data_IF_294266942112
#
_entry.id   IF_294266942112
#
_cell.length_a   1.000
_cell.length_b   1.000
_cell.length_c   1.000
_cell.angle_alpha   90.00
_cell.angle_beta   90.00
_cell.angle_gamma   90.00
#
_symmetry.space_group_name_H-M   'P 1'
#
loop_
_entity.id
_entity.type
_entity.pdbx_description
1 polymer ?
#
# COMPACT_ATOMS: atom_id res chain seq x y z
N UNK A 1 -1.60 -22.34 -4.49
CA UNK A 1 -1.77 -20.91 -4.81
C UNK A 1 -0.95 -20.35 -3.67
N UNK A 2 -0.85 -19.17 -4.01
CA UNK A 2 0.30 -18.21 -3.25
C UNK A 2 -0.91 -17.73 -2.05
N UNK A 3 -0.11 -17.43 -0.86
CA UNK A 3 -1.02 -16.36 -0.33
C UNK A 3 -0.40 -14.88 -0.54
N UNK A 4 -1.62 -14.14 -0.54
CA UNK A 4 -1.80 -12.56 -1.36
C UNK A 4 -1.80 -12.09 0.32
N UNK A 5 -1.10 -10.81 0.61
CA UNK A 5 -0.85 -9.92 1.45
C UNK A 5 -1.37 -8.23 0.86
N UNK A 6 -2.53 -8.01 1.16
CA UNK A 6 -2.19 -6.43 1.02
C UNK A 6 -1.84 -5.70 2.23
N UNK A 7 -0.98 -4.72 1.65
CA UNK A 7 -0.56 -3.68 2.77
C UNK A 7 -0.93 -2.51 3.03
N UNK A 8 -1.33 -1.98 4.00
CA UNK A 8 -2.59 -0.74 4.33
C UNK A 8 -1.96 -0.04 5.13
N UNK A 9 -2.69 1.17 5.37
CA UNK A 9 -2.09 2.05 6.31
C UNK A 9 -2.45 3.86 5.68
N UNK A 10 -2.14 4.72 6.48
CA UNK A 10 -2.37 5.98 5.74
C UNK A 10 -0.70 6.58 5.41
N UNK A 11 -0.18 7.19 4.88
CA UNK A 11 0.97 8.20 4.45
C UNK A 11 2.15 8.06 5.49
N UNK A 12 3.26 7.42 5.20
CA UNK A 12 3.86 7.88 5.88
C UNK A 12 3.89 6.84 7.35
N UNK A 13 3.10 5.87 7.66
CA UNK A 13 2.55 5.15 8.77
C UNK A 13 4.30 3.86 8.90
N UNK A 14 4.43 3.66 8.05
CA UNK A 14 5.41 2.57 7.92
C UNK A 14 5.43 1.54 6.49
N UNK A 15 3.92 1.58 6.04
CA UNK A 15 3.89 0.58 4.95
C UNK A 15 5.14 -0.36 3.97
N UNK A 16 5.95 0.65 3.67
CA UNK A 16 7.17 -0.03 2.26
C UNK A 16 7.81 -0.96 3.56
N UNK A 17 8.67 -0.07 4.21
CA UNK A 17 8.93 -1.18 5.64
C UNK A 17 8.96 -2.75 5.45
N UNK A 18 7.69 -2.39 6.04
CA UNK A 18 6.90 -3.77 5.90
C UNK A 18 6.60 -4.72 4.69
N UNK A 19 6.05 -4.17 3.61
CA UNK A 19 6.46 -4.37 2.13
C UNK A 19 7.32 -4.98 1.76
N UNK A 20 8.63 -4.36 1.86
CA UNK A 20 9.92 -4.43 1.41
C UNK A 20 10.67 -5.79 2.04
N UNK A 21 10.15 -5.72 3.48
CA UNK A 21 10.89 -6.64 4.69
C UNK A 21 10.65 -8.06 4.14
N UNK A 22 9.57 -8.23 4.24
CA UNK A 22 8.18 -9.76 3.88
C UNK A 22 8.94 -9.56 1.85
N UNK A 23 9.24 -8.40 1.39
CA UNK A 23 9.71 -9.38 -0.21
C UNK A 23 10.81 -10.08 0.03
N UNK A 24 11.52 -9.47 1.03
CA UNK A 24 12.94 -10.58 1.06
C UNK A 24 12.73 -12.07 1.41
N UNK A 25 11.37 -12.71 1.81
CA UNK A 25 11.31 -13.93 2.65
C UNK A 25 11.32 -14.71 1.30
N UNK A 26 12.24 -15.66 1.27
CA UNK A 26 12.21 -16.78 -0.43
C UNK A 26 10.67 -17.06 -0.81
N UNK A 27 10.25 -17.06 -1.57
CA UNK A 27 9.37 -17.13 -2.58
C UNK A 27 8.12 -16.12 -2.73
N UNK A 28 8.51 -14.58 -1.96
CA UNK A 28 8.23 -13.52 -1.74
C UNK A 28 8.04 -12.95 -3.52
N UNK A 29 6.64 -11.79 -3.69
CA UNK A 29 7.27 -10.77 -4.63
C UNK A 29 6.53 -9.52 -4.07
N UNK A 30 6.74 -8.29 -4.05
CA UNK A 30 6.06 -7.49 -3.88
C UNK A 30 5.60 -6.52 -5.57
N UNK A 31 4.15 -6.15 -5.24
CA UNK A 31 3.73 -5.43 -6.38
C UNK A 31 3.40 -4.05 -5.75
N UNK A 32 4.15 -3.03 -5.76
CA UNK A 32 3.47 -2.05 -5.81
C UNK A 32 2.26 -1.44 -6.33
N UNK A 33 1.36 -0.96 -5.73
CA UNK A 33 0.07 -0.66 -6.69
C UNK A 33 0.25 0.67 -6.91
N UNK A 34 1.20 1.12 -6.41
CA UNK A 34 1.53 3.10 -6.94
C UNK A 34 2.17 2.86 -8.28
N UNK A 35 3.00 1.80 -8.78
CA UNK A 35 3.64 1.92 -9.75
C UNK A 35 2.77 1.75 -11.12
N UNK A 36 1.42 1.57 -11.27
CA UNK A 36 0.41 1.90 -11.88
C UNK A 36 0.12 3.15 -12.13
N UNK A 37 0.54 4.18 -11.38
CA UNK A 37 0.06 5.76 -11.40
C UNK A 37 1.09 5.83 -12.07
N UNK A 38 2.21 5.59 -12.07
CA UNK A 38 4.05 6.18 -12.21
C UNK A 38 3.93 6.11 -13.56
N UNK A 39 3.49 4.64 -13.54
CA UNK A 39 3.49 4.12 -15.39
C UNK A 39 2.68 5.06 -15.98
N UNK A 40 1.37 5.70 -15.86
CA UNK A 40 0.42 6.32 -16.15
C UNK A 40 0.92 7.54 -16.76
N UNK A 41 1.45 8.37 -15.40
CA UNK A 41 2.15 9.71 -15.69
C UNK A 41 3.14 9.58 -16.57
N UNK A 42 4.57 8.51 -16.31
CA UNK A 42 5.24 8.66 -17.79
C UNK A 42 5.10 8.38 -18.87
N UNK A 43 3.91 7.90 -18.96
CA UNK A 43 3.27 7.57 -20.53
C UNK A 43 2.62 9.06 -21.19
N UNK A 44 2.50 10.43 -20.25
CA UNK A 44 1.94 11.27 -20.67
C UNK A 44 2.59 12.02 -20.06
N UNK A 45 4.41 12.00 -20.02
CA UNK A 45 5.42 12.80 -19.81
C UNK A 45 5.33 13.96 -18.37
N UNK A 46 4.44 13.34 -17.82
CA UNK A 46 4.16 14.25 -16.42
C UNK A 46 5.68 14.34 -15.63
N UNK A 47 6.12 15.13 -15.08
CA UNK A 47 6.92 15.27 -14.08
C UNK A 47 6.52 14.17 -12.66
N UNK A 48 7.46 13.40 -12.30
CA UNK A 48 6.93 13.07 -11.04
C UNK A 48 7.10 14.03 -9.56
N UNK A 49 5.68 14.40 -8.94
CA UNK A 49 5.67 15.05 -7.65
C UNK A 49 4.46 14.62 -6.53
N UNK A 50 4.26 14.97 -5.61
CA UNK A 50 3.46 14.64 -4.69
C UNK A 50 2.29 14.81 -5.28
N UNK A 51 1.51 16.18 -5.80
CA UNK A 51 0.76 16.63 -6.54
C UNK A 51 0.54 15.74 -7.26
N UNK A 52 1.11 15.73 -8.38
CA UNK A 52 1.00 15.04 -9.47
C UNK A 52 0.52 13.52 -9.17
N UNK A 53 1.38 12.69 -8.35
CA UNK A 53 0.78 11.48 -7.84
C UNK A 53 -0.73 11.34 -7.60
N UNK A 54 -0.87 12.20 -6.63
CA UNK A 54 -2.08 12.75 -5.91
C UNK A 54 -3.45 12.33 -7.16
N UNK A 55 -2.98 13.52 -7.79
CA UNK A 55 -4.32 14.15 -8.96
C UNK A 55 -4.40 12.96 -9.47
N UNK A 56 -3.48 11.79 -10.05
CA UNK A 56 -3.73 11.08 -11.21
C UNK A 56 -4.49 9.95 -10.62
N UNK A 57 -4.11 9.68 -9.27
CA UNK A 57 -4.56 8.36 -8.23
C UNK A 57 -6.48 8.79 -8.21
N UNK A 58 -6.40 10.08 -8.09
CA UNK A 58 -7.67 10.59 -8.21
C UNK A 58 -8.90 10.56 -9.44
N UNK A 59 -8.03 11.04 -10.12
CA UNK A 59 -8.49 11.53 -11.88
C UNK A 59 -8.87 9.79 -12.04
N UNK A 60 -7.46 8.67 -12.17
CA UNK A 60 -8.01 7.41 -12.30
C UNK A 60 -9.08 6.61 -11.58
N UNK A 61 -9.20 7.18 -10.22
CA UNK A 61 -10.43 6.35 -9.88
C UNK A 61 -11.69 7.01 -10.13
N UNK A 62 -11.70 7.97 -10.54
CA UNK A 62 -12.57 9.18 -10.62
C UNK A 62 -13.78 8.67 -12.12
N UNK A 63 -12.67 8.27 -13.28
CA UNK A 63 -13.09 7.85 -14.55
C UNK A 63 -13.20 6.15 -14.65
N UNK A 64 -11.96 5.43 -13.93
CA UNK A 64 -12.19 4.66 -14.07
C UNK A 64 -12.50 3.40 -13.15
N UNK A 65 -13.04 3.97 -11.90
CA UNK A 65 -12.78 3.19 -10.97
C UNK A 65 -11.69 2.77 -9.89
N UNK A 66 -11.50 1.79 -9.35
CA UNK A 66 -10.56 0.30 -9.06
C UNK A 66 -10.21 -0.77 -9.72
N UNK A 67 -10.74 -0.95 -10.96
CA UNK A 67 -10.55 -1.83 -12.13
C UNK A 67 -9.17 -1.61 -12.82
N UNK A 68 -8.62 -0.73 -12.89
CA UNK A 68 -7.56 -0.46 -13.76
C UNK A 68 -6.13 -1.07 -12.91
N UNK A 69 -6.05 -0.48 -11.74
CA UNK A 69 -5.17 -1.02 -10.61
C UNK A 69 -5.05 -2.36 -10.33
N UNK A 70 -6.13 -2.83 -10.13
CA UNK A 70 -6.80 -3.67 -9.64
C UNK A 70 -6.14 -4.85 -10.60
N UNK A 71 -6.57 -4.91 -11.87
CA UNK A 71 -6.44 -5.86 -13.28
C UNK A 71 -5.06 -5.73 -13.53
N UNK A 72 -4.42 -4.57 -13.24
CA UNK A 72 -2.86 -4.19 -13.65
C UNK A 72 -2.27 -5.66 -12.61
N UNK A 73 -2.33 -5.09 -11.24
CA UNK A 73 -1.89 -5.88 -10.38
C UNK A 73 -2.27 -7.33 -9.95
N UNK A 74 -3.34 -7.84 -10.90
CA UNK A 74 -3.44 -9.36 -11.35
C UNK A 74 -2.78 -9.97 -12.65
N UNK A 75 -2.46 -8.97 -13.24
CA UNK A 75 -1.69 -9.71 -14.50
C UNK A 75 -0.69 -9.52 -13.88
N UNK A 76 0.08 -8.69 -13.17
CA UNK A 76 1.50 -9.09 -12.08
C UNK A 76 1.95 -10.14 -11.28
N UNK A 77 0.53 -10.51 -10.65
CA UNK A 77 0.24 -11.97 -9.91
C UNK A 77 0.55 -12.93 -11.07
N UNK A 78 -0.79 -13.11 -12.37
CA UNK A 78 -0.68 -13.91 -13.40
C UNK A 78 1.17 -14.43 -13.38
N UNK A 79 1.55 -13.25 -13.79
CA UNK A 79 3.26 -13.47 -14.15
C UNK A 79 3.71 -14.17 -13.04
N UNK A 80 3.76 -13.93 -12.41
CA UNK A 80 4.58 -14.30 -11.21
C UNK A 80 4.21 -15.74 -10.18
N UNK A 81 4.66 -16.54 -11.48
CA UNK A 81 4.63 -18.49 -11.58
C UNK A 81 5.77 -18.63 -9.80
N UNK A 82 4.79 -20.28 -9.26
CA UNK A 82 6.02 -20.38 -8.41
C UNK A 82 5.84 -19.43 -6.83
N UNK A 83 5.58 -18.58 -6.60
CA UNK A 83 5.40 -17.77 -5.95
C UNK A 83 4.82 -18.00 -4.41
N UNK A 84 5.39 -18.12 -3.35
CA UNK A 84 4.17 -18.64 -2.33
C UNK A 84 3.59 -17.63 -1.70
N UNK A 85 4.43 -16.34 -1.47
CA UNK A 85 3.78 -15.21 -0.78
C UNK A 85 3.82 -14.19 -2.24
N UNK A 86 2.77 -13.64 -2.61
CA UNK A 86 2.90 -11.81 -2.88
C UNK A 86 2.31 -10.73 -2.02
N UNK A 87 2.89 -10.17 -1.75
CA UNK A 87 2.96 -8.24 -1.15
C UNK A 87 2.46 -7.38 -2.12
N UNK A 88 0.95 -7.13 -1.94
CA UNK A 88 0.03 -5.66 -2.85
C UNK A 88 0.39 -4.53 -1.44
N UNK A 89 1.76 -4.18 -2.08
CA UNK A 89 2.17 -3.17 -1.37
C UNK A 89 1.58 -1.60 -1.51
N UNK A 90 0.46 -0.97 -0.92
CA UNK A 90 0.00 0.32 -0.81
C UNK A 90 -1.41 0.26 -1.58
N UNK A 91 -2.21 -0.85 -0.96
CA UNK A 91 -3.71 -0.83 -1.49
C UNK A 91 -4.48 0.03 -0.88
N UNK A 92 -5.17 0.95 -1.00
CA UNK A 92 -5.67 2.18 -0.96
C UNK A 92 -7.43 1.89 -1.02
N UNK A 93 -7.55 1.34 -1.60
CA UNK A 93 -9.56 0.96 -1.52
C UNK A 93 -10.26 -0.12 -1.27
N UNK A 94 -11.36 -0.15 -0.59
CA UNK A 94 -12.23 -1.31 -0.08
C UNK A 94 -12.47 -2.08 -1.42
N UNK A 95 -12.69 -1.36 -2.64
CA UNK A 95 -12.79 -2.74 -3.51
C UNK A 95 -11.92 -2.93 -4.44
N UNK A 96 -10.39 -2.64 -4.55
CA UNK A 96 -9.44 -3.16 -4.68
C UNK A 96 -9.66 -4.25 -4.14
N UNK A 97 -9.21 -3.99 -2.09
CA UNK A 97 -9.79 -5.17 -1.60
C UNK A 97 -10.62 -6.20 -1.72
N UNK A 98 -11.82 -5.67 -2.24
CA UNK A 98 -12.67 -6.82 -2.96
C UNK A 98 -12.43 -7.60 -3.77
N UNK A 99 -11.91 -6.97 -4.90
CA UNK A 99 -11.01 -7.67 -5.97
C UNK A 99 -10.39 -8.80 -5.94
N UNK A 100 -9.35 -8.62 -4.67
CA UNK A 100 -8.60 -9.41 -4.65
C UNK A 100 -9.12 -10.72 -3.51
N UNK A 101 -10.09 -10.15 -2.61
CA UNK A 101 -10.64 -10.88 -2.07
C UNK A 101 -11.67 -12.28 -2.74
N UNK A 102 -12.14 -11.47 -3.90
CA UNK A 102 -13.46 -12.13 -4.83
C UNK A 102 -12.34 -13.24 -5.26
N UNK A 103 -10.74 -13.25 -5.59
CA UNK A 103 -10.08 -13.65 -6.38
C UNK A 103 -8.88 -14.93 -5.60
N UNK A 104 -8.78 -14.74 -4.44
CA UNK A 104 -8.26 -15.27 -3.81
C UNK A 104 -8.50 -16.05 -2.08
N UNK A 105 -9.74 -15.91 -1.90
CA UNK A 105 -10.65 -16.25 -0.68
C UNK A 105 -10.25 -15.90 0.73
N UNK A 106 -9.83 -17.23 1.55
CA UNK A 106 -8.88 -17.15 2.40
C UNK A 106 -7.56 -17.14 2.34
N UNK A 107 -7.05 -17.04 1.02
CA UNK A 107 -5.75 -16.80 0.76
C UNK A 107 -5.21 -15.43 1.04
N UNK A 108 -6.27 -14.47 1.14
CA UNK A 108 -5.83 -12.48 0.69
C UNK A 108 -6.07 -12.10 2.21
N UNK A 109 -5.09 -11.61 2.22
CA UNK A 109 -4.94 -11.32 3.81
C UNK A 109 -4.39 -9.72 3.77
N UNK A 110 -5.10 -9.06 5.00
CA UNK A 110 -5.05 -7.55 4.98
C UNK A 110 -4.29 -7.11 5.77
N UNK A 111 -2.91 -6.46 5.87
CA UNK A 111 -2.01 -5.91 7.15
C UNK A 111 -2.10 -4.76 7.01
N UNK A 112 -2.51 -3.53 8.70
CA UNK A 112 -2.53 -2.79 8.24
C UNK A 112 -1.39 -2.09 9.33
N UNK A 113 -0.62 -0.92 9.07
CA UNK A 113 0.09 -0.25 9.66
C UNK A 113 0.10 0.38 10.04
N UNK A 114 -0.46 1.08 11.58
CA UNK A 114 -0.85 2.32 12.07
C UNK A 114 0.29 2.94 12.67
N UNK A 115 0.24 4.20 12.76
CA UNK A 115 1.22 5.28 12.95
C UNK A 115 0.75 6.35 12.87
N UNK A 116 0.91 6.86 14.81
CA UNK A 116 0.00 8.73 14.97
C UNK A 116 -0.15 9.26 14.15
N UNK A 117 -0.42 10.64 13.77
CA UNK A 117 -0.33 11.24 12.93
C UNK A 117 0.92 12.61 13.09
N UNK A 118 1.11 12.83 14.47
CA UNK A 118 2.63 13.12 14.91
C UNK A 118 3.91 12.54 14.14
N UNK A 119 3.64 11.46 14.47
CA UNK A 119 5.02 10.10 13.77
C UNK A 119 4.93 10.45 12.44
N UNK A 120 3.80 10.49 11.82
CA UNK A 120 3.59 10.29 10.09
C UNK A 120 4.29 11.44 10.03
N UNK A 121 3.71 12.82 10.59
CA UNK A 121 3.96 13.98 10.09
C UNK A 121 5.31 14.17 10.44
N UNK A 122 6.18 13.76 11.40
CA UNK A 122 8.08 14.06 11.23
C UNK A 122 8.86 13.20 10.21
N UNK A 123 8.17 11.90 9.94
CA UNK A 123 8.55 11.13 9.15
C UNK A 123 8.32 11.74 7.53
N UNK A 124 7.28 12.01 7.27
CA UNK A 124 7.15 12.96 6.01
C UNK A 124 8.08 13.99 5.81
N UNK A 125 7.49 14.92 6.62
CA UNK A 125 9.00 15.83 6.52
C UNK A 125 10.50 15.63 6.20
N UNK A 126 10.57 14.49 7.30
CA UNK A 126 12.14 14.01 7.14
C UNK A 126 12.61 12.91 5.91
N UNK A 127 11.39 12.80 5.40
CA UNK A 127 11.66 11.72 4.05
C UNK A 127 11.57 12.96 3.18
N UNK A 128 11.11 14.10 3.13
CA UNK A 128 10.82 15.49 2.08
C UNK A 128 10.98 14.63 0.27
N UNK A 129 10.38 13.74 0.10
CA UNK A 129 10.57 12.53 -1.66
C UNK A 129 10.50 13.83 -2.76
N UNK A 130 9.40 14.99 -2.34
CA UNK A 130 9.22 15.68 -3.56
C UNK A 130 10.14 16.99 -3.09
N UNK A 131 10.60 17.25 -1.94
CA UNK A 131 10.65 18.98 -1.67
C UNK A 131 9.82 18.70 -0.13
N UNK A 132 10.24 19.94 0.40
CA UNK A 132 9.70 19.90 1.64
C UNK A 132 8.78 20.06 2.01
N UNK A 133 7.92 19.13 3.09
CA UNK A 133 6.25 19.41 3.09
C UNK A 133 5.67 19.82 4.13
N UNK A 134 4.70 20.96 4.20
CA UNK A 134 4.17 21.62 5.17
C UNK A 134 3.15 20.77 5.90
N UNK A 135 2.59 21.00 6.97
CA UNK A 135 1.62 20.79 7.87
C UNK A 135 0.21 20.56 7.36
N UNK A 136 0.27 21.76 6.49
CA UNK A 136 -0.95 21.63 5.46
C UNK A 136 -1.94 20.15 4.19
N UNK A 137 -0.58 20.58 3.61
CA UNK A 137 -0.69 19.66 2.36
C UNK A 137 -0.45 18.24 3.25
N UNK A 138 0.49 17.89 4.25
CA UNK A 138 0.34 16.58 5.04
C UNK A 138 -1.05 15.97 5.45
N UNK A 139 -1.87 17.40 5.76
CA UNK A 139 -3.12 17.14 6.13
C UNK A 139 -4.28 16.62 5.20
N UNK A 140 -4.02 17.82 4.01
CA UNK A 140 -4.79 17.66 2.87
C UNK A 140 -4.60 16.00 2.08
N UNK A 141 -3.26 15.50 2.30
CA UNK A 141 -3.18 14.28 1.64
C UNK A 141 -3.82 13.42 2.96
N UNK A 142 -3.85 13.53 3.65
CA UNK A 142 -4.31 12.62 4.83
C UNK A 142 -5.95 12.42 4.23
N UNK A 143 -6.50 13.62 4.16
CA UNK A 143 -7.92 13.52 4.27
C UNK A 143 -8.21 12.91 2.20
N UNK A 144 -7.14 13.22 1.87
CA UNK A 144 -7.47 12.35 0.15
C UNK A 144 -7.47 10.77 0.32
N UNK A 145 -6.52 9.94 1.20
CA UNK A 145 -6.35 8.81 1.24
C UNK A 145 -7.55 8.32 2.27
N UNK A 146 -8.18 9.02 3.31
CA UNK A 146 -9.52 8.68 3.59
C UNK A 146 -11.04 8.76 3.03
N UNK A 147 -10.81 9.46 2.00
CA UNK A 147 -11.80 9.57 1.17
C UNK A 147 -11.64 8.58 -0.28
N UNK A 148 -10.31 7.93 -0.63
CA UNK A 148 -10.25 6.72 -1.13
C UNK A 148 -10.53 5.39 -0.33
N UNK A 149 -11.00 6.01 1.00
CA UNK A 149 -11.84 4.48 2.07
C UNK A 149 -10.36 3.75 2.38
N UNK A 150 -8.88 4.25 2.93
CA UNK A 150 -7.84 3.89 3.86
C UNK A 150 -8.31 3.41 4.51
N UNK A 151 -9.38 4.57 5.28
CA UNK A 151 -9.73 4.19 6.93
C UNK A 151 -11.02 3.13 7.10
N UNK A 152 -11.60 2.47 5.89
CA UNK A 152 -12.33 1.48 5.68
C UNK A 152 -11.67 0.50 5.84
N UNK A 153 -10.65 0.19 5.19
CA UNK A 153 -9.81 -0.51 4.69
C UNK A 153 -8.64 -1.02 6.12
N UNK A 154 -8.22 0.02 6.77
CA UNK A 154 -7.60 -0.32 7.92
C UNK A 154 -8.25 -0.98 9.09
N UNK A 155 -9.76 -0.74 9.03
CA UNK A 155 -11.03 -0.88 9.90
C UNK A 155 -11.23 -2.57 9.78
N UNK A 156 -11.17 -2.72 8.52
CA UNK A 156 -11.89 -4.15 8.16
C UNK A 156 -9.73 -5.14 8.02
N UNK A 157 -9.18 -4.60 8.39
CA UNK A 157 -7.48 -5.55 8.27
C UNK A 157 -7.52 -7.12 9.35
N UNK A 158 -7.41 -8.22 8.71
CA UNK A 158 -6.86 -9.15 9.18
C UNK A 158 -6.07 -8.90 10.77
N UNK A 159 -4.48 -8.28 10.24
CA UNK A 159 -3.63 -8.30 11.34
C UNK A 159 -3.09 -6.45 11.72
N UNK A 160 -2.85 -6.17 12.49
CA UNK A 160 -2.00 -5.20 12.71
C UNK A 160 -1.10 -4.71 13.01
N UNK A 161 -0.49 -3.79 12.80
CA UNK A 161 1.57 -3.70 13.26
C UNK A 161 1.62 -2.24 13.42
N UNK A 162 1.86 -2.06 14.76
CA UNK A 162 2.32 -0.64 15.37
C UNK A 162 3.91 -0.02 14.59
N UNK A 163 2.90 0.54 13.85
CA UNK A 163 4.26 2.06 13.31
C UNK A 163 4.62 3.18 13.72
N UNK A 164 4.49 3.27 15.09
CA UNK A 164 4.99 4.23 15.92
C UNK A 164 6.29 3.55 16.38
N UNK A 165 6.46 2.22 16.59
CA UNK A 165 7.97 1.34 17.06
C UNK A 165 9.28 1.85 15.93
N UNK A 166 10.43 1.54 16.22
CA UNK A 166 11.44 0.85 16.01
C UNK A 166 10.86 0.16 14.79
N UNK A 167 11.79 0.51 13.56
CA UNK A 167 12.02 -0.54 12.38
C UNK A 167 12.36 -1.71 12.88
N UNK A 168 13.02 -2.41 13.73
CA UNK A 168 13.53 -3.37 13.48
C UNK A 168 12.21 -4.05 14.73
N UNK A 169 11.50 -3.67 15.56
CA UNK A 169 9.90 -4.04 16.09
C UNK A 169 8.94 -4.25 14.78
N UNK A 170 8.76 -3.17 14.21
CA UNK A 170 7.70 -3.44 12.83
C UNK A 170 8.05 -4.34 12.02
N UNK A 171 9.47 -4.84 11.54
CA UNK A 171 9.57 -6.40 11.13
C UNK A 171 9.65 -7.61 11.97
N UNK A 172 9.58 -7.16 13.62
CA UNK A 172 9.46 -8.49 14.03
C UNK A 172 8.34 -8.82 14.07
N UNK A 173 7.23 -7.53 13.95
CA UNK A 173 5.71 -7.64 14.21
C UNK A 173 5.44 -8.26 13.04
N UNK A 174 5.86 -8.15 11.07
CA UNK A 174 5.88 -8.42 10.15
C UNK A 174 6.12 -9.97 10.48
N UNK A 175 7.28 -10.17 10.56
CA UNK A 175 7.36 -11.52 10.81
C UNK A 175 6.39 -12.53 11.48
N UNK A 176 5.71 -12.47 12.76
CA UNK A 176 5.27 -13.16 13.61
C UNK A 176 3.83 -13.28 12.77
N UNK A 177 3.24 -11.90 12.24
CA UNK A 177 2.10 -12.56 11.31
C UNK A 177 2.41 -13.20 9.98
N UNK A 178 3.74 -13.35 9.34
CA UNK A 178 4.11 -14.15 8.30
C UNK A 178 3.91 -15.72 8.59
N UNK A 179 4.30 -15.94 9.90
CA UNK A 179 4.24 -17.33 10.36
C UNK A 179 2.80 -17.75 10.42
N UNK A 180 1.89 -17.21 11.25
CA UNK A 180 0.32 -17.66 11.17
C UNK A 180 -0.13 -17.72 9.79
N UNK A 181 0.19 -17.30 8.35
CA UNK A 181 0.21 -17.46 7.13
C UNK A 181 0.55 -18.86 6.46
N UNK A 182 1.20 -19.12 7.30
CA UNK A 182 1.90 -20.02 6.34
C UNK A 182 1.97 -21.76 6.90
#
# INVERSE_FOLDING_TARGET
MATVIGIVGMPASGKTIVAEHLAKKPGALRIHLGDFVWDWLKRRGVKPSEEAGLMASLYLWAEYGDIPIAQWAMNQVKKAKNKKFIILDSLRTVEEARIFQLKFGEKFHIIAVLASPAVRLKRAQARARFGPLTKLEFRMRDREELRLGVGDLIASSNHYIDGNQSVQSVKKQADAILKHLT
#
